data_IF_469916668146
#
_entry.id   IF_469916668146
#
_cell.length_a   1.000
_cell.length_b   1.000
_cell.length_c   1.000
_cell.angle_alpha   90.00
_cell.angle_beta   90.00
_cell.angle_gamma   90.00
#
_symmetry.space_group_name_H-M   'P 1'
#
loop_
_entity.id
_entity.type
_entity.pdbx_description
1 polymer ?
#
# COMPACT_ATOMS: atom_id res chain seq x y z
N UNK A 1 -27.87 -0.01 16.17
CA UNK A 1 -28.02 1.01 16.27
C UNK A 1 -26.26 1.73 16.91
N UNK A 2 -25.31 1.62 15.62
CA UNK A 2 -24.43 2.31 15.94
C UNK A 2 -23.88 3.45 15.39
N UNK A 3 -24.57 3.66 14.22
CA UNK A 3 -24.57 5.03 13.35
C UNK A 3 -24.24 6.75 14.30
N UNK A 4 -25.10 6.97 15.27
CA UNK A 4 -24.25 8.47 15.83
C UNK A 4 -22.76 7.90 16.44
N UNK A 5 -22.40 7.13 16.87
CA UNK A 5 -20.97 6.96 17.55
C UNK A 5 -20.05 7.45 16.18
N UNK A 6 -20.21 6.49 14.95
CA UNK A 6 -19.17 6.61 14.40
C UNK A 6 -18.94 8.02 13.33
N UNK A 7 -20.14 8.41 13.09
CA UNK A 7 -20.01 9.91 13.14
C UNK A 7 -18.96 11.18 13.55
N UNK A 8 -19.73 11.13 15.05
CA UNK A 8 -18.87 12.08 16.58
C UNK A 8 -17.45 11.59 16.42
N UNK A 9 -17.15 10.39 16.42
CA UNK A 9 -15.69 9.71 16.27
C UNK A 9 -14.62 9.94 15.28
N UNK A 10 -15.33 10.13 13.64
CA UNK A 10 -14.82 10.84 12.46
C UNK A 10 -14.73 12.63 12.86
N UNK A 11 -15.72 12.97 13.07
CA UNK A 11 -15.15 14.37 13.43
C UNK A 11 -14.01 14.94 14.93
N UNK A 12 -14.15 14.32 15.28
CA UNK A 12 -13.18 14.14 16.83
C UNK A 12 -11.40 14.07 16.32
N UNK A 13 -11.52 12.86 15.63
CA UNK A 13 -10.25 12.51 14.95
C UNK A 13 -9.67 13.56 14.54
N UNK A 14 -10.66 13.82 12.88
CA UNK A 14 -10.24 14.91 12.26
C UNK A 14 -9.79 16.20 12.47
N UNK A 15 -10.02 16.89 13.83
CA UNK A 15 -9.56 17.88 14.60
C UNK A 15 -8.64 17.91 15.14
N UNK A 16 -7.78 16.85 15.82
CA UNK A 16 -6.76 16.60 16.56
C UNK A 16 -5.69 15.91 16.32
N UNK A 17 -5.67 15.86 14.71
CA UNK A 17 -4.38 15.23 14.26
C UNK A 17 -3.55 14.19 14.29
N UNK A 18 -4.93 13.19 14.90
CA UNK A 18 -4.60 11.87 15.31
C UNK A 18 -4.93 10.75 13.78
N UNK A 19 -3.74 10.02 13.73
CA UNK A 19 -4.27 8.70 12.84
C UNK A 19 -5.28 7.81 13.32
N UNK A 20 -6.23 7.28 12.29
CA UNK A 20 -7.13 6.56 13.02
C UNK A 20 -7.00 5.14 11.95
N UNK A 21 -6.73 4.05 12.59
CA UNK A 21 -6.53 3.03 11.60
C UNK A 21 -8.62 2.16 12.14
N UNK A 22 -9.22 1.33 10.76
CA UNK A 22 -10.38 0.97 11.35
C UNK A 22 -10.79 -0.21 10.85
N UNK A 23 -10.81 -1.23 11.34
CA UNK A 23 -11.24 -2.44 10.52
C UNK A 23 -12.40 -3.00 10.67
N UNK A 24 -13.16 -3.10 9.31
CA UNK A 24 -14.30 -3.91 9.20
C UNK A 24 -14.30 -4.53 8.04
N UNK A 25 -15.93 -5.39 8.35
CA UNK A 25 -16.43 -6.58 7.34
C UNK A 25 -16.47 -6.15 6.14
N UNK A 26 -16.20 -6.80 4.90
CA UNK A 26 -16.72 -6.99 3.46
C UNK A 26 -17.61 -8.40 3.58
N UNK A 27 -18.94 -8.03 2.43
CA UNK A 27 -19.45 -8.93 2.39
C UNK A 27 -19.91 -9.05 0.84
N UNK A 28 -19.79 -10.62 0.31
CA UNK A 28 -19.99 -10.38 -1.28
C UNK A 28 -21.36 -9.68 -1.80
N UNK A 29 -21.68 -8.63 -2.82
CA UNK A 29 -22.82 -8.01 -3.67
C UNK A 29 -23.71 -9.49 -3.82
N UNK A 30 -24.97 -9.21 -3.49
CA UNK A 30 -26.02 -9.58 -3.92
C UNK A 30 -26.81 -9.08 -5.63
N UNK A 31 -25.88 -8.36 -5.92
CA UNK A 31 -25.92 -7.40 -7.43
C UNK A 31 -25.60 -7.73 -8.11
N UNK A 32 -26.19 -8.94 -9.23
CA UNK A 32 -25.29 -9.74 -10.67
C UNK A 32 -25.16 -8.08 -11.50
N UNK A 33 -25.00 -7.03 -10.91
CA UNK A 33 -24.70 -5.90 -12.14
C UNK A 33 -23.53 -5.08 -11.39
N UNK A 34 -22.98 -5.41 -10.40
CA UNK A 34 -22.58 -4.79 -9.45
C UNK A 34 -21.40 -5.71 -8.32
N UNK A 35 -20.63 -6.52 -9.42
CA UNK A 35 -20.28 -7.92 -7.98
C UNK A 35 -19.07 -7.50 -7.33
N UNK A 36 -18.59 -6.39 -6.94
CA UNK A 36 -17.94 -5.56 -6.32
C UNK A 36 -18.01 -5.92 -4.61
N UNK A 37 -16.99 -6.08 -3.82
CA UNK A 37 -17.90 -6.35 -1.80
C UNK A 37 -18.08 -5.17 -1.28
N UNK A 38 -19.41 -5.48 -0.72
CA UNK A 38 -20.29 -3.80 -0.09
C UNK A 38 -20.04 -4.38 1.55
N UNK A 39 -19.33 -3.25 1.50
CA UNK A 39 -18.41 -2.29 3.21
C UNK A 39 -19.37 -2.57 3.93
N UNK A 40 -20.00 -3.24 4.91
CA UNK A 40 -20.62 -3.22 6.36
C UNK A 40 -20.41 -2.02 7.04
N UNK A 41 -21.99 -1.00 7.17
CA UNK A 41 -21.95 0.62 7.31
C UNK A 41 -22.50 1.12 6.77
N UNK A 42 -22.48 0.87 5.10
CA UNK A 42 -22.78 1.78 4.23
C UNK A 42 -21.72 2.40 3.78
N UNK A 43 -21.68 3.94 3.02
CA UNK A 43 -21.18 4.69 2.62
C UNK A 43 -20.71 5.48 3.31
N UNK A 44 -21.20 6.06 3.93
CA UNK A 44 -20.70 6.72 5.67
C UNK A 44 -19.11 6.84 5.52
N UNK A 45 -18.55 5.60 6.81
CA UNK A 45 -17.39 5.15 6.74
C UNK A 45 -16.22 5.29 5.22
N UNK A 46 -16.69 5.20 4.29
CA UNK A 46 -15.72 4.96 3.00
C UNK A 46 -15.69 6.31 3.13
N UNK A 47 -16.83 7.53 2.39
CA UNK A 47 -16.32 8.43 2.64
C UNK A 47 -15.88 9.67 3.51
N UNK A 48 -15.91 9.16 5.00
CA UNK A 48 -14.74 9.69 6.03
C UNK A 48 -13.18 9.52 5.62
N UNK A 49 -13.24 8.15 5.10
CA UNK A 49 -11.67 7.75 5.18
C UNK A 49 -10.91 8.27 4.13
N UNK A 50 -9.49 8.63 4.29
CA UNK A 50 -8.49 9.00 3.29
C UNK A 50 -7.92 7.43 2.59
N UNK A 51 -8.17 6.73 3.04
CA UNK A 51 -7.65 5.32 2.29
C UNK A 51 -8.57 4.17 3.05
N UNK A 52 -8.72 3.77 2.09
CA UNK A 52 -9.90 2.42 1.99
C UNK A 52 -8.78 0.81 1.32
N UNK A 53 -9.11 0.09 2.08
CA UNK A 53 -8.12 -0.76 1.59
C UNK A 53 -8.97 -2.20 1.28
N UNK A 54 -9.29 -2.98 0.67
CA UNK A 54 -9.87 -4.04 0.46
C UNK A 54 -8.39 -5.69 0.71
N UNK A 55 -8.80 -6.13 1.47
CA UNK A 55 -8.16 -7.47 1.73
C UNK A 55 -8.52 -8.81 1.43
N UNK A 56 -8.21 -9.32 0.85
CA UNK A 56 -8.86 -10.91 0.17
C UNK A 56 -7.46 -11.92 0.84
N UNK A 57 -8.39 -12.69 1.47
CA UNK A 57 -7.53 -13.54 1.84
C UNK A 57 -6.87 -15.07 0.93
N UNK A 58 -6.23 -15.51 0.57
CA UNK A 58 -6.17 -16.60 -0.11
C UNK A 58 -4.96 -17.55 0.31
N UNK A 59 -4.78 -19.05 0.12
CA UNK A 59 -3.92 -19.42 0.84
C UNK A 59 -2.31 -19.91 0.51
N UNK A 60 -1.36 -19.53 0.93
CA UNK A 60 -0.47 -19.83 0.70
C UNK A 60 0.34 -21.14 0.58
N UNK A 61 0.75 -21.51 -0.78
CA UNK A 61 1.13 -22.69 -0.94
C UNK A 61 2.43 -22.79 -1.68
N UNK A 62 3.40 -22.44 -0.68
CA UNK A 62 4.57 -22.02 -1.34
C UNK A 62 5.34 -22.14 0.36
N UNK A 63 7.29 -22.73 0.11
CA UNK A 63 7.25 -23.18 1.22
C UNK A 63 8.52 -21.71 1.49
N UNK A 64 9.03 -21.37 2.97
CA UNK A 64 9.97 -20.39 3.04
C UNK A 64 10.84 -19.75 1.64
N UNK A 65 11.11 -20.68 1.09
CA UNK A 65 12.42 -21.41 -0.06
C UNK A 65 11.54 -20.51 -1.55
N UNK A 66 10.56 -20.26 -1.30
CA UNK A 66 9.14 -20.08 -2.53
C UNK A 66 8.72 -20.91 -3.53
N UNK A 67 8.96 -22.46 -3.37
CA UNK A 67 8.87 -23.25 -4.13
C UNK A 67 7.63 -24.13 -3.60
N UNK A 68 6.85 -24.42 -4.74
CA UNK A 68 5.25 -25.01 -4.71
C UNK A 68 5.26 -26.05 -3.86
N UNK A 69 4.44 -26.32 -2.64
CA UNK A 69 4.03 -27.33 -1.97
C UNK A 69 3.54 -28.19 -2.55
N UNK A 70 3.65 -29.97 -2.75
CA UNK A 70 3.69 -30.58 -3.31
C UNK A 70 2.27 -31.57 -2.40
N UNK A 71 0.90 -31.80 -3.09
CA UNK A 71 -0.18 -32.42 -1.53
C UNK A 71 -1.01 -31.45 -1.65
N UNK A 72 -1.16 -30.03 -1.74
CA UNK A 72 -2.03 -29.04 -1.60
C UNK A 72 -1.86 -28.47 0.36
N UNK A 73 -0.55 -28.86 0.82
CA UNK A 73 -0.23 -28.40 2.22
C UNK A 73 -0.60 -26.68 1.91
N UNK A 74 -0.58 -26.01 3.44
CA UNK A 74 -0.82 -25.17 3.24
C UNK A 74 -0.11 -24.21 4.44
N UNK A 75 1.29 -23.32 3.67
CA UNK A 75 2.22 -22.72 4.67
C UNK A 75 1.74 -21.46 5.61
N UNK A 76 0.35 -20.99 4.63
CA UNK A 76 0.15 -19.46 5.39
C UNK A 76 -0.85 -19.18 4.50
N UNK A 77 -0.63 -17.45 4.51
CA UNK A 77 -1.98 -16.70 3.99
C UNK A 77 -1.40 -16.11 3.01
N UNK A 78 -1.43 -15.94 1.72
CA UNK A 78 -1.46 -14.75 1.56
C UNK A 78 -2.43 -13.82 1.13
N UNK A 79 -2.15 -12.47 1.49
CA UNK A 79 -2.78 -11.51 1.57
C UNK A 79 -3.07 -10.64 0.26
N UNK A 80 -4.34 -10.49 -0.69
CA UNK A 80 -4.25 -9.95 -2.03
C UNK A 80 -5.07 -8.17 -1.61
N UNK A 81 -3.92 -7.46 -1.18
CA UNK A 81 -4.20 -6.15 -0.56
C UNK A 81 -4.73 -4.84 -2.11
N UNK A 82 -5.93 -4.59 -1.90
CA UNK A 82 -6.39 -3.71 -3.27
C UNK A 82 -6.90 -2.47 -2.96
N UNK A 83 -6.39 -1.24 -3.19
CA UNK A 83 -6.37 -0.28 -2.86
C UNK A 83 -8.12 0.49 -3.37
N UNK A 84 -9.35 0.77 -2.61
CA UNK A 84 -10.18 1.06 -3.35
C UNK A 84 -10.59 2.68 -3.34
N UNK A 85 -10.31 3.23 -2.16
CA UNK A 85 -10.14 4.89 -2.29
C UNK A 85 -8.66 5.16 -1.84
N UNK A 86 -8.31 6.15 -2.15
CA UNK A 86 -7.36 6.96 -1.78
C UNK A 86 -7.48 8.50 -2.06
N UNK A 87 -6.95 9.66 -1.14
CA UNK A 87 -6.95 10.78 -1.74
C UNK A 87 -5.85 11.22 -2.04
N UNK A 88 -4.82 10.41 -2.20
CA UNK A 88 -3.24 11.06 -2.23
C UNK A 88 -2.52 10.25 -4.01
N UNK A 89 -3.31 9.38 -3.96
CA UNK A 89 -2.48 8.25 -5.61
C UNK A 89 -3.46 8.17 -5.76
N UNK A 90 -3.25 7.13 -6.75
CA UNK A 90 -3.96 6.62 -8.12
C UNK A 90 -4.81 5.16 -7.27
N UNK A 91 -6.27 4.90 -7.37
CA UNK A 91 -7.17 3.84 -6.79
C UNK A 91 -6.71 2.53 -7.51
N UNK A 92 -7.17 1.80 -7.11
CA UNK A 92 -7.19 0.32 -7.68
C UNK A 92 -6.33 -0.49 -7.99
N UNK A 93 -4.40 0.11 -6.92
CA UNK A 93 -3.36 -0.99 -7.40
C UNK A 93 -3.68 -1.71 -6.35
N UNK A 94 -2.94 -2.72 -6.44
CA UNK A 94 -3.17 -4.21 -5.35
C UNK A 94 -1.51 -4.56 -5.32
N UNK A 95 -1.23 -5.26 -4.54
CA UNK A 95 0.01 -5.76 -3.66
C UNK A 95 -0.45 -7.06 -3.23
N UNK A 96 0.37 -8.23 -3.09
CA UNK A 96 -0.20 -9.45 -2.38
C UNK A 96 1.29 -9.71 -1.35
N UNK A 97 0.52 -9.72 -0.11
CA UNK A 97 1.42 -9.68 1.20
C UNK A 97 1.56 -11.26 1.68
N UNK A 98 2.46 -11.99 1.57
CA UNK A 98 2.68 -13.37 1.90
C UNK A 98 2.98 -13.37 3.91
N UNK A 99 2.40 -14.67 4.39
CA UNK A 99 2.27 -14.10 5.92
C UNK A 99 1.96 -15.47 5.89
N UNK A 100 3.20 -16.34 5.99
CA UNK A 100 3.78 -17.66 6.30
C UNK A 100 3.06 -18.19 8.03
N UNK A 101 2.69 -19.15 8.36
CA UNK A 101 2.05 -19.17 10.15
C UNK A 101 3.85 -19.41 10.93
N UNK A 102 4.65 -19.80 10.42
CA UNK A 102 5.71 -20.22 11.22
C UNK A 102 6.30 -18.67 11.70
N UNK A 103 6.83 -18.09 10.65
CA UNK A 103 7.37 -16.89 10.53
C UNK A 103 6.81 -15.45 10.73
N UNK A 104 5.46 -15.47 10.42
CA UNK A 104 4.49 -14.04 10.11
C UNK A 104 4.61 -13.58 9.02
N UNK A 105 4.41 -12.04 9.69
CA UNK A 105 4.61 -11.47 8.33
C UNK A 105 5.55 -10.33 7.86
N UNK A 106 7.32 -10.89 6.91
CA UNK A 106 7.64 -9.64 6.54
C UNK A 106 7.27 -8.08 6.27
N UNK A 107 7.90 -7.50 7.40
CA UNK A 107 8.15 -5.87 6.74
C UNK A 107 7.72 -5.51 5.20
N UNK A 108 8.88 -6.34 4.43
CA UNK A 108 9.01 -6.22 2.95
C UNK A 108 8.17 -7.02 2.11
N UNK A 109 7.27 -7.60 2.72
CA UNK A 109 6.55 -8.65 1.81
C UNK A 109 5.69 -7.90 0.53
N UNK A 110 5.87 -8.21 -0.37
CA UNK A 110 5.02 -7.75 -1.54
C UNK A 110 5.61 -6.61 -2.15
N UNK A 111 6.63 -6.04 -1.28
CA UNK A 111 7.54 -4.61 -2.17
C UNK A 111 8.42 -4.64 -3.41
N UNK A 112 8.96 -6.25 -3.14
CA UNK A 112 9.35 -6.53 -4.57
C UNK A 112 8.85 -5.89 -6.15
N UNK A 113 7.23 -6.76 -6.11
CA UNK A 113 6.48 -7.06 -6.86
C UNK A 113 6.05 -5.66 -7.55
N UNK A 114 5.77 -5.01 -6.31
CA UNK A 114 5.62 -3.63 -6.17
C UNK A 114 6.77 -2.54 -7.13
N UNK A 115 7.78 -2.97 -6.66
CA UNK A 115 9.16 -2.48 -7.42
C UNK A 115 9.34 -2.55 -8.95
N UNK A 116 8.96 -3.93 -9.28
CA UNK A 116 8.95 -4.24 -10.79
C UNK A 116 7.98 -3.69 -11.28
N UNK A 117 6.33 -3.59 -10.68
CA UNK A 117 5.08 -2.93 -11.35
C UNK A 117 5.56 -1.70 -11.81
N UNK A 118 6.17 -0.77 -10.73
CA UNK A 118 6.39 0.12 -11.01
C UNK A 118 7.60 0.98 -11.40
N UNK A 119 8.32 -0.28 -12.23
CA UNK A 119 9.23 -0.12 -12.74
C UNK A 119 10.85 0.59 -12.66
N UNK A 120 10.47 0.58 -10.91
CA UNK A 120 11.79 0.91 -10.13
C UNK A 120 12.97 0.39 -10.18
N UNK A 121 12.96 -1.23 -10.34
CA UNK A 121 13.68 -2.28 -11.16
C UNK A 121 13.74 -2.28 -12.28
N UNK A 122 15.17 -2.19 -13.08
CA UNK A 122 15.16 -2.46 -14.72
C UNK A 122 16.11 -4.10 -14.54
N UNK A 123 15.24 -4.89 -15.38
CA UNK A 123 15.49 -6.39 -15.66
C UNK A 123 16.93 -6.39 -16.65
N UNK A 124 18.01 -6.81 -16.23
CA UNK A 124 19.40 -6.65 -17.04
C UNK A 124 19.12 -8.58 -16.79
N UNK A 125 18.83 -8.78 -18.08
CA UNK A 125 19.12 -10.65 -18.14
C UNK A 125 18.57 -11.35 -17.19
N UNK A 126 19.26 -12.47 -16.23
CA UNK A 126 18.63 -13.19 -15.02
C UNK A 126 18.68 -11.86 -13.48
N UNK A 127 18.69 -11.29 -13.46
CA UNK A 127 19.11 -10.21 -12.90
C UNK A 127 18.88 -8.73 -12.67
N UNK A 128 18.26 -8.53 -11.40
CA UNK A 128 17.22 -7.32 -11.57
C UNK A 128 18.18 -6.15 -10.92
N UNK A 129 18.30 -4.66 -11.24
CA UNK A 129 19.19 -3.48 -10.53
C UNK A 129 18.66 -2.40 -10.28
N UNK A 130 18.60 -1.81 -9.30
CA UNK A 130 18.22 -0.72 -9.11
C UNK A 130 19.68 0.61 -8.81
N UNK A 131 19.33 1.82 -9.29
CA UNK A 131 20.29 2.82 -9.35
C UNK A 131 20.46 3.25 -8.18
N UNK A 132 20.94 3.44 -7.18
CA UNK A 132 20.43 4.45 -5.96
C UNK A 132 20.71 5.83 -6.27
N UNK A 133 20.89 7.17 -5.60
CA UNK A 133 20.73 8.86 -5.60
C UNK A 133 22.20 8.86 -5.62
N UNK A 134 22.83 8.05 -5.00
CA UNK A 134 24.05 8.34 -4.68
C UNK A 134 25.10 7.90 -5.61
N UNK A 135 24.68 6.65 -6.90
CA UNK A 135 25.01 6.39 -8.31
C UNK A 135 25.33 4.77 -7.64
N UNK A 136 25.42 4.18 -6.58
CA UNK A 136 25.64 3.38 -6.14
C UNK A 136 24.56 2.10 -7.22
N UNK A 137 25.21 0.79 -7.76
CA UNK A 137 23.90 0.22 -8.41
C UNK A 137 23.75 -1.57 -7.73
N UNK A 138 22.92 -1.49 -6.94
CA UNK A 138 22.33 -2.56 -6.82
C UNK A 138 21.94 -3.78 -7.71
N UNK A 139 22.73 -4.54 -7.66
CA UNK A 139 22.44 -5.91 -9.03
C UNK A 139 22.14 -7.01 -8.38
N UNK A 140 20.82 -8.19 -8.16
CA UNK A 140 21.05 -9.08 -7.42
C UNK A 140 19.58 -9.95 -8.90
N UNK A 141 19.68 -11.47 -7.95
CA UNK A 141 18.88 -11.74 -8.54
C UNK A 141 17.48 -11.86 -7.97
N UNK A 142 16.44 -12.37 -8.55
CA UNK A 142 14.98 -12.41 -8.35
C UNK A 142 14.54 -12.75 -6.39
N UNK A 143 15.17 -13.81 -6.38
CA UNK A 143 15.45 -14.34 -4.68
C UNK A 143 15.65 -13.88 -3.77
N UNK A 144 17.03 -13.38 -3.67
CA UNK A 144 17.47 -12.23 -2.71
C UNK A 144 16.90 -10.72 -2.77
N UNK A 145 16.42 -10.27 -4.06
CA UNK A 145 15.55 -9.14 -3.55
C UNK A 145 14.62 -9.65 -3.24
N UNK A 146 13.32 -10.17 -3.17
CA UNK A 146 12.32 -11.07 -2.49
C UNK A 146 12.50 -11.22 -1.13
N UNK A 147 13.38 -11.75 -0.78
CA UNK A 147 13.67 -11.77 0.64
C UNK A 147 14.50 -10.31 1.26
N UNK A 148 14.66 -9.33 0.47
CA UNK A 148 15.92 -7.97 1.69
C UNK A 148 16.42 -8.61 1.31
N UNK A 149 17.45 -9.55 1.07
CA UNK A 149 18.74 -10.06 1.47
C UNK A 149 19.89 -8.27 1.68
N UNK A 150 20.62 -8.78 2.02
CA UNK A 150 21.47 -7.35 2.40
C UNK A 150 20.53 -5.82 2.78
N UNK A 151 19.60 -5.78 3.08
CA UNK A 151 18.34 -4.31 3.08
C UNK A 151 18.20 -4.15 1.74
N UNK A 152 18.33 -4.55 0.59
CA UNK A 152 17.87 -4.02 -0.88
C UNK A 152 16.54 -3.12 -0.56
N UNK A 153 15.49 -3.75 -0.66
CA UNK A 153 14.36 -3.29 -0.55
C UNK A 153 14.31 -2.15 0.68
N UNK A 154 14.72 -2.43 1.73
CA UNK A 154 14.69 -1.20 2.29
C UNK A 154 15.45 -0.01 2.32
N UNK A 155 16.36 -0.25 1.51
CA UNK A 155 17.13 0.85 0.88
C UNK A 155 16.59 1.61 -0.13
N UNK A 156 15.58 1.12 -1.23
CA UNK A 156 15.09 1.35 -2.20
C UNK A 156 13.80 2.32 -1.38
N UNK A 157 13.22 1.42 -0.39
CA UNK A 157 12.35 2.44 0.09
C UNK A 157 12.64 3.89 1.33
N UNK A 158 13.70 3.43 1.42
CA UNK A 158 14.38 4.91 1.67
C UNK A 158 14.37 5.71 1.41
N UNK A 159 15.33 5.76 0.27
CA UNK A 159 15.32 6.70 -0.88
C UNK A 159 14.00 7.04 -1.82
N UNK A 160 12.87 5.92 -1.95
CA UNK A 160 11.89 6.67 -2.18
C UNK A 160 11.22 7.40 -1.84
N UNK A 161 10.94 7.66 0.14
CA UNK A 161 10.44 7.86 0.59
C UNK A 161 11.32 9.33 0.75
N UNK A 162 12.18 9.51 0.76
CA UNK A 162 12.98 10.52 0.72
C UNK A 162 13.02 11.51 -0.56
N UNK A 163 12.45 11.17 -1.08
CA UNK A 163 12.48 12.00 -2.76
C UNK A 163 10.84 12.49 -2.79
N UNK A 164 9.88 11.02 -2.14
CA UNK A 164 8.38 11.74 -1.95
C UNK A 164 8.25 13.04 -0.57
N UNK A 165 9.13 12.93 0.54
CA UNK A 165 8.87 14.35 1.53
C UNK A 165 9.58 15.43 0.64
N UNK A 166 10.37 15.67 -0.38
CA UNK A 166 11.41 16.50 -0.77
C UNK A 166 10.08 17.04 -1.85
N UNK A 167 9.36 16.20 -2.70
CA UNK A 167 8.24 16.43 -3.52
C UNK A 167 7.00 17.03 -2.79
N UNK A 168 6.78 16.98 -1.72
CA UNK A 168 5.55 17.31 -0.83
C UNK A 168 6.12 18.54 -0.28
N UNK A 169 7.21 19.41 0.20
CA UNK A 169 7.99 20.07 0.77
C UNK A 169 7.85 21.37 -0.16
N UNK A 170 8.39 20.64 -1.53
CA UNK A 170 8.42 21.78 -2.96
C UNK A 170 6.83 22.22 -3.27
N UNK A 171 6.04 21.37 -3.01
CA UNK A 171 4.49 21.61 -2.94
C UNK A 171 3.91 23.03 -2.45
N UNK A 172 4.40 22.95 -0.93
CA UNK A 172 3.78 23.62 -0.12
C UNK A 172 4.86 25.11 -0.48
N UNK A 173 5.66 25.06 -0.29
CA UNK A 173 6.88 26.56 -0.53
C UNK A 173 6.00 26.69 -2.01
N UNK A 174 5.57 26.30 -2.79
CA UNK A 174 5.03 27.09 -4.24
C UNK A 174 3.18 27.10 -3.53
N UNK A 175 2.40 27.35 -2.77
CA UNK A 175 1.66 27.42 -2.57
C UNK A 175 1.84 29.06 -1.52
N UNK A 176 2.41 28.93 -0.76
CA UNK A 176 3.36 29.95 -0.15
C UNK A 176 3.41 31.87 -1.13
N UNK A 177 4.39 30.97 -2.18
CA UNK A 177 4.94 32.13 -2.81
C UNK A 177 3.42 32.75 -4.08
N UNK A 178 2.26 32.31 -3.55
CA UNK A 178 1.32 32.84 -4.30
C UNK A 178 0.41 34.05 -3.77
N UNK A 179 1.01 35.26 -4.26
CA UNK A 179 0.81 36.66 -3.93
C UNK A 179 -0.69 36.71 -3.43
N UNK A 180 -0.87 36.86 -1.98
CA UNK A 180 -2.13 37.60 -1.90
C UNK A 180 -2.72 38.84 -2.37
N UNK A 181 -1.85 39.62 -3.09
CA UNK A 181 -2.38 40.98 -3.44
C UNK A 181 -3.86 41.26 -5.10
N UNK A 182 -4.70 39.83 -5.19
CA UNK A 182 -5.85 40.29 -6.02
C UNK A 182 -7.27 40.31 -5.04
N UNK A 183 -7.06 40.84 -4.26
CA UNK A 183 -8.83 41.05 -3.56
C UNK A 183 -8.88 42.47 -2.71
N UNK A 184 -8.52 43.10 -3.22
CA UNK A 184 -8.98 44.66 -3.02
C UNK A 184 -9.35 45.38 -4.13
N UNK A 185 -10.40 45.37 -5.22
CA UNK A 185 -10.84 46.28 -5.91
C UNK A 185 -12.30 45.75 -6.60
N UNK A 186 -13.61 46.68 -5.68
CA UNK A 186 -14.96 46.52 -6.09
C UNK A 186 -15.77 45.80 -5.27
#
# INVERSE_FOLDING_TARGET
RWLPLSRGLGDVYKRQDVGMVCTNHSYASQDMFNPDDVISGGQGPIYASSIVLAMRKLKLKEDELGNKLTGGEVSGIRAQCKVMKTRYNKPFESVEIKIPYETGMDPYSGLYDLFVQKKLLTKEGNKWSYTCVDGTVIKQFEKPWSRNEDGCLERVMNEFHAQMDKRFHKADDAVDDADPSVHESE
#
